data_IF_582759054135
#
_entry.id   IF_582759054135
#
_cell.length_a   1.000
_cell.length_b   1.000
_cell.length_c   1.000
_cell.angle_alpha   90.00
_cell.angle_beta   90.00
_cell.angle_gamma   90.00
#
_symmetry.space_group_name_H-M   'P 1'
#
loop_
_entity.id
_entity.type
_entity.pdbx_description
1 polymer ?
#
# COMPACT_ATOMS: atom_id res chain seq x y z
N UNK A 1 6.12 -10.89 -17.73
CA UNK A 1 6.88 -10.68 -16.94
C UNK A 1 6.90 -8.97 -16.92
N UNK A 2 6.66 -8.15 -16.15
CA UNK A 2 6.56 -6.80 -15.81
C UNK A 2 8.25 -6.26 -15.27
N UNK A 3 8.93 -5.13 -16.31
CA UNK A 3 10.18 -4.99 -16.29
C UNK A 3 10.52 -3.65 -17.03
N UNK A 4 11.51 -2.99 -16.38
CA UNK A 4 11.71 -1.49 -17.44
C UNK A 4 11.29 -0.43 -16.52
N UNK A 5 11.70 0.54 -17.24
CA UNK A 5 11.91 1.89 -16.66
C UNK A 5 10.47 2.73 -16.87
N UNK A 6 9.77 1.88 -17.74
CA UNK A 6 8.68 2.53 -17.80
C UNK A 6 7.70 2.64 -16.70
N UNK A 7 7.90 1.11 -16.13
CA UNK A 7 7.48 0.69 -14.91
C UNK A 7 7.52 1.43 -13.47
N UNK A 8 8.45 2.15 -13.69
CA UNK A 8 8.84 3.30 -12.61
C UNK A 8 9.39 2.87 -11.11
N UNK A 9 8.97 0.94 -10.78
CA UNK A 9 9.21 0.06 -9.82
C UNK A 9 10.93 0.89 -9.82
N UNK A 10 11.00 1.19 -8.20
CA UNK A 10 12.82 1.14 -8.00
C UNK A 10 12.82 0.59 -7.08
N UNK A 11 12.00 0.02 -5.65
CA UNK A 11 11.97 -0.51 -4.25
C UNK A 11 10.64 -1.41 -4.35
N UNK A 12 10.00 -2.27 -4.95
CA UNK A 12 8.98 -2.98 -4.96
C UNK A 12 9.24 -4.01 -3.52
N UNK A 13 8.00 -4.17 -2.22
CA UNK A 13 7.77 -4.46 -1.27
C UNK A 13 6.62 -5.39 -1.24
N UNK A 14 5.56 -4.89 -1.67
CA UNK A 14 4.35 -5.14 -1.52
C UNK A 14 3.47 -5.25 -2.45
N UNK A 15 2.85 -6.48 -2.77
CA UNK A 15 1.90 -6.61 -4.41
C UNK A 15 1.15 -7.41 -3.80
N UNK A 16 -0.04 -7.13 -4.46
CA UNK A 16 -1.50 -7.84 -4.43
C UNK A 16 -2.23 -7.68 -5.34
N UNK A 17 -3.70 -8.60 -5.71
CA UNK A 17 -4.16 -8.26 -7.04
C UNK A 17 -6.03 -7.90 -6.59
N UNK A 18 -6.22 -6.72 -6.77
CA UNK A 18 -7.44 -6.41 -7.23
C UNK A 18 -8.71 -7.45 -7.82
N UNK A 19 -9.26 -8.08 -6.72
CA UNK A 19 -9.99 -9.51 -6.76
C UNK A 19 -11.56 -9.29 -8.41
N UNK A 20 -11.40 -7.94 -8.54
CA UNK A 20 -12.78 -7.48 -9.57
C UNK A 20 -12.18 -7.16 -10.38
N UNK A 21 -10.92 -6.22 -10.11
CA UNK A 21 -10.80 -5.38 -11.74
C UNK A 21 -9.14 -6.53 -12.48
N UNK A 22 -8.62 -7.20 -11.48
CA UNK A 22 -7.59 -7.57 -11.70
C UNK A 22 -6.60 -7.31 -11.84
N UNK A 23 -6.40 -5.72 -11.76
CA UNK A 23 -5.43 -4.92 -11.46
C UNK A 23 -4.04 -5.32 -10.24
N UNK A 24 -3.13 -5.18 -10.67
CA UNK A 24 -2.09 -5.83 -9.74
C UNK A 24 -1.73 -4.67 -9.04
N UNK A 25 -1.93 -4.71 -8.04
CA UNK A 25 -1.20 -3.18 -7.18
C UNK A 25 0.36 -3.39 -6.07
N UNK A 26 0.61 -2.48 -6.71
CA UNK A 26 2.54 -2.81 -5.86
C UNK A 26 2.57 -1.43 -5.69
N UNK A 27 3.22 -1.32 -4.14
CA UNK A 27 3.96 -0.61 -2.78
C UNK A 27 5.21 -0.79 -3.57
N UNK A 28 5.30 0.59 -3.63
CA UNK A 28 6.90 1.14 -4.05
C UNK A 28 7.78 1.91 -3.09
N UNK A 29 8.44 1.38 -2.19
CA UNK A 29 8.48 2.34 -0.95
C UNK A 29 10.00 3.23 -1.41
N UNK A 30 10.66 3.10 -2.61
CA UNK A 30 11.79 4.18 -3.37
C UNK A 30 10.88 5.24 -3.19
N UNK A 31 9.79 5.77 -3.75
CA UNK A 31 9.57 6.87 -4.12
C UNK A 31 8.18 6.79 -2.95
N UNK A 32 7.62 6.42 -2.16
CA UNK A 32 6.49 6.29 -1.18
C UNK A 32 5.27 6.24 -2.45
N UNK A 33 5.16 5.41 -3.08
CA UNK A 33 4.13 5.15 -4.46
C UNK A 33 3.60 4.20 -4.34
N UNK A 34 2.26 4.00 -4.76
CA UNK A 34 1.15 2.61 -5.30
C UNK A 34 1.15 2.64 -6.46
N UNK A 35 2.02 1.55 -7.26
CA UNK A 35 1.57 1.56 -8.93
C UNK A 35 0.20 0.63 -8.79
N UNK A 36 -0.38 1.15 -9.76
CA UNK A 36 -1.77 0.21 -10.42
C UNK A 36 -1.06 -0.56 -11.88
N UNK A 37 -0.75 -2.07 -11.93
CA UNK A 37 -0.63 -2.52 -13.54
C UNK A 37 -2.13 -3.44 -14.10
N UNK A 38 -2.19 -3.12 -14.70
CA UNK A 38 -3.28 -3.79 -15.98
C UNK A 38 -2.86 -5.50 -15.69
N UNK A 39 -4.22 -6.38 -15.38
CA UNK A 39 -3.85 -7.51 -14.97
C UNK A 39 -3.00 -8.22 -16.49
N UNK A 40 -3.08 -7.78 -17.18
CA UNK A 40 -2.41 -8.64 -18.59
C UNK A 40 -0.77 -7.69 -19.01
N UNK A 41 -0.63 -7.28 -18.37
CA UNK A 41 0.65 -6.26 -18.18
C UNK A 41 1.73 -7.11 -18.57
N UNK A 42 2.57 -6.71 -19.47
CA UNK A 42 3.71 -7.12 -20.00
C UNK A 42 4.61 -6.62 -20.48
N UNK A 43 5.79 -7.07 -20.12
CA UNK A 43 7.14 -6.24 -20.96
C UNK A 43 7.32 -4.74 -19.81
N UNK A 44 7.83 -3.49 -20.93
CA UNK A 44 8.43 -2.34 -19.76
C UNK A 44 7.15 -1.45 -20.04
N UNK A 45 6.10 -1.47 -19.42
CA UNK A 45 4.58 -0.76 -19.61
C UNK A 45 4.83 0.18 -17.89
N UNK A 46 3.73 1.24 -18.37
CA UNK A 46 3.71 2.15 -17.57
C UNK A 46 2.46 1.93 -16.86
N UNK A 47 2.32 2.49 -15.03
CA UNK A 47 1.53 2.15 -13.93
C UNK A 47 -0.02 2.74 -14.66
N UNK A 48 -1.11 1.70 -14.75
CA UNK A 48 -2.40 2.33 -14.88
C UNK A 48 -3.13 3.39 -14.21
N UNK A 49 -2.72 3.28 -12.76
CA UNK A 49 -3.19 3.96 -11.76
C UNK A 49 -1.55 4.88 -10.83
N UNK A 50 -1.31 5.83 -10.12
CA UNK A 50 -0.65 5.99 -9.39
C UNK A 50 -1.36 6.78 -8.23
N UNK A 51 -0.86 6.13 -7.39
CA UNK A 51 -1.38 7.02 -6.08
C UNK A 51 0.01 7.45 -5.25
N UNK A 52 0.41 8.95 -5.32
CA UNK A 52 1.72 9.36 -4.54
C UNK A 52 1.49 10.41 -4.43
N UNK A 53 2.39 11.10 -3.54
CA UNK A 53 2.29 12.76 -2.93
C UNK A 53 2.52 12.96 -1.65
N UNK A 54 2.42 13.96 -1.38
CA UNK A 54 2.74 14.37 0.04
C UNK A 54 1.40 14.35 1.16
N UNK A 55 0.23 14.74 0.18
CA UNK A 55 -1.12 13.97 0.61
C UNK A 55 -1.73 12.55 1.09
N UNK A 56 -0.69 11.92 0.66
CA UNK A 56 -1.08 10.59 0.80
C UNK A 56 -1.01 10.17 2.28
N UNK A 57 0.38 11.07 2.65
CA UNK A 57 1.10 10.54 4.11
C UNK A 57 2.34 9.14 3.94
N UNK A 58 2.23 8.86 2.94
CA UNK A 58 2.79 7.45 2.83
C UNK A 58 4.39 7.98 2.85
N UNK A 59 5.60 7.19 3.86
CA UNK A 59 6.47 7.41 3.72
C UNK A 59 7.11 6.28 3.90
N UNK A 60 7.77 5.31 2.90
CA UNK A 60 8.21 3.41 2.88
C UNK A 60 6.73 2.76 2.68
N UNK A 61 6.46 2.97 1.69
CA UNK A 61 4.89 2.01 1.48
C UNK A 61 5.54 0.79 1.51
N UNK A 62 4.78 0.08 2.16
CA UNK A 62 5.47 -1.58 2.03
C UNK A 62 3.83 -2.52 1.67
N UNK A 63 2.87 -3.12 2.34
CA UNK A 63 2.18 -3.43 2.87
C UNK A 63 0.98 -3.06 1.52
N UNK A 64 0.40 -4.19 0.76
CA UNK A 64 -0.93 -3.41 0.18
C UNK A 64 -2.04 -4.60 0.59
N UNK A 65 -3.51 -4.14 0.59
CA UNK A 65 -4.50 -5.15 0.91
C UNK A 65 -5.86 -4.25 -0.02
N UNK A 66 -6.83 -5.07 -0.51
CA UNK A 66 -7.82 -4.70 -1.02
C UNK A 66 -9.02 -5.29 -0.16
N UNK A 67 -9.85 -4.21 0.04
CA UNK A 67 -10.88 -4.69 0.67
C UNK A 67 -12.32 -4.56 -0.23
N UNK A 68 -12.78 -5.06 -1.09
CA UNK A 68 -13.75 -5.02 -1.77
C UNK A 68 -15.61 -5.04 -1.05
N UNK A 69 -15.41 -5.24 -0.14
CA UNK A 69 -16.61 -4.99 0.76
C UNK A 69 -16.98 -3.58 0.85
N UNK A 70 -15.61 -2.87 1.41
CA UNK A 70 -15.70 -1.41 1.69
C UNK A 70 -15.46 -0.67 0.77
N UNK A 71 -14.98 -1.21 -0.58
CA UNK A 71 -14.48 -0.53 -1.63
C UNK A 71 -13.53 0.73 -0.93
N UNK A 72 -12.03 0.07 0.03
CA UNK A 72 -11.05 0.04 0.60
C UNK A 72 -9.78 -0.47 -0.09
N UNK A 73 -8.67 0.39 -0.19
CA UNK A 73 -7.65 0.22 -0.21
C UNK A 73 -6.40 0.39 0.65
N UNK A 74 -5.71 -0.53 1.36
CA UNK A 74 -5.27 -0.27 2.60
C UNK A 74 -3.69 -0.11 2.26
N UNK A 75 -3.24 0.41 2.90
CA UNK A 75 -1.62 0.45 2.64
C UNK A 75 -0.51 0.71 4.33
N UNK A 76 0.08 0.05 4.18
CA UNK A 76 1.46 -0.43 5.28
C UNK A 76 2.54 1.04 5.61
N UNK A 77 2.65 1.68 5.93
CA UNK A 77 4.19 2.92 5.80
C UNK A 77 4.96 2.65 6.90
N UNK A 78 6.10 2.12 6.73
CA UNK A 78 7.21 2.13 7.86
C UNK A 78 7.86 3.13 8.13
N UNK A 79 8.16 3.88 7.79
CA UNK A 79 9.19 5.29 8.21
C UNK A 79 8.32 6.07 8.98
N UNK A 80 6.85 5.70 8.82
CA UNK A 80 5.78 6.84 10.16
C UNK A 80 5.01 5.94 10.70
N UNK A 81 5.27 4.61 10.65
CA UNK A 81 4.72 3.48 11.35
C UNK A 81 2.82 3.93 11.03
N UNK A 82 1.66 3.91 10.50
CA UNK A 82 1.21 4.27 9.66
C UNK A 82 0.29 3.09 9.17
N UNK A 83 -0.78 2.94 9.11
CA UNK A 83 -1.67 1.85 8.23
C UNK A 83 -3.01 3.17 7.46
N UNK A 84 -2.78 3.63 6.42
CA UNK A 84 -3.61 4.37 5.64
C UNK A 84 -4.48 3.44 4.93
N UNK A 85 -6.17 4.37 4.87
CA UNK A 85 -6.84 3.27 4.24
C UNK A 85 -7.06 4.81 3.06
N UNK A 86 -7.02 4.19 1.50
CA UNK A 86 -7.99 5.33 0.80
C UNK A 86 -8.98 4.48 -0.06
N UNK A 87 -9.95 5.78 -0.74
CA UNK A 87 -10.95 4.42 -1.62
C UNK A 87 -9.72 3.73 -2.52
N UNK A 88 -10.42 2.65 -2.75
CA UNK A 88 -9.66 1.43 -3.57
C UNK A 88 -9.51 1.62 -4.87
N UNK A 89 -9.80 2.71 -5.55
CA UNK A 89 -9.56 3.27 -6.84
C UNK A 89 -9.08 4.76 -6.67
N UNK A 90 -8.53 4.95 -5.29
CA UNK A 90 -7.64 6.43 -5.52
C UNK A 90 -6.33 6.40 -6.33
N UNK A 91 -6.58 7.61 -6.70
CA UNK A 91 -5.00 7.90 -7.86
C UNK A 91 -4.69 9.47 -7.47
N UNK A 92 -3.33 10.16 -8.01
CA UNK A 92 -2.85 11.23 -7.68
C UNK A 92 -2.12 11.28 -6.39
N UNK A 93 -2.47 12.57 -6.03
CA UNK A 93 -1.89 12.71 -4.48
C UNK A 93 -3.60 13.43 -3.95
N UNK A 94 -3.67 12.27 -3.26
CA UNK A 94 -5.18 12.41 -2.09
C UNK A 94 -4.64 11.42 -0.61
N UNK A 95 -5.49 12.26 0.14
CA UNK A 95 -5.38 12.11 1.72
C UNK A 95 -6.19 10.67 1.80
N UNK A 96 -5.54 9.49 2.83
CA UNK A 96 -6.13 8.85 3.35
C UNK A 96 -7.90 9.16 3.99
N UNK A 97 -8.75 8.16 3.64
CA UNK A 97 -10.20 8.00 4.36
C UNK A 97 -9.74 8.12 5.78
N UNK A 98 -8.77 7.03 6.23
CA UNK A 98 -8.66 6.99 7.54
C UNK A 98 -6.98 6.89 7.88
N UNK A 99 -6.35 7.23 8.87
CA UNK A 99 -4.98 6.37 9.55
C UNK A 99 -5.38 5.71 10.86
N UNK A 100 -4.54 4.51 10.99
CA UNK A 100 -4.57 3.72 12.19
C UNK A 100 -3.07 3.74 12.76
N UNK A 101 -2.97 4.92 13.72
CA UNK A 101 -1.23 4.57 14.35
C UNK A 101 -1.42 3.83 15.19
N UNK A 102 0.28 3.66 15.13
CA UNK A 102 0.87 2.74 16.25
C UNK A 102 0.66 3.88 17.46
N UNK A 103 0.79 4.85 17.90
CA UNK A 103 0.91 5.87 18.35
C UNK A 103 0.66 7.18 18.34
N UNK A 104 -0.09 7.73 19.24
CA UNK A 104 -0.70 9.14 19.21
C UNK A 104 0.94 10.01 18.37
N UNK A 105 -0.18 10.77 17.67
CA UNK A 105 0.76 11.86 16.53
C UNK A 105 1.89 12.54 17.25
N UNK A 106 3.19 12.31 16.89
CA UNK A 106 4.27 13.01 17.66
C UNK A 106 4.58 11.83 19.08
N UNK A 107 4.26 11.28 19.00
CA UNK A 107 4.88 10.07 20.37
C UNK A 107 6.17 9.67 19.76
N UNK A 108 7.00 9.61 20.73
CA UNK A 108 8.53 8.76 20.28
C UNK A 108 8.19 7.39 20.05
N UNK A 109 8.46 6.91 18.45
CA UNK A 109 8.63 6.03 17.73
C UNK A 109 8.95 4.55 18.42
N UNK A 110 8.28 3.64 19.25
CA UNK A 110 8.79 2.28 19.95
C UNK A 110 9.46 1.83 18.93
N UNK A 111 10.63 1.57 18.73
CA UNK A 111 11.50 1.11 17.73
C UNK A 111 11.24 -0.49 17.50
N UNK A 112 10.51 -0.86 17.02
CA UNK A 112 10.57 -2.49 16.75
C UNK A 112 10.71 -2.40 15.44
N UNK A 113 11.62 -3.72 15.00
CA UNK A 113 12.02 -3.28 13.86
C UNK A 113 11.26 -4.44 12.80
N UNK A 114 11.01 -4.09 11.64
CA UNK A 114 10.70 -4.79 10.29
C UNK A 114 9.23 -5.58 10.69
N UNK A 115 7.80 -5.32 10.52
CA UNK A 115 6.88 -5.78 10.15
C UNK A 115 6.65 -6.48 9.02
N UNK A 116 7.05 -7.33 8.93
CA UNK A 116 6.49 -8.60 7.89
C UNK A 116 5.45 -9.29 7.66
N UNK A 117 4.74 -9.03 7.06
CA UNK A 117 3.10 -9.21 6.73
C UNK A 117 2.08 -8.61 8.00
N UNK A 118 0.83 -8.57 7.64
CA UNK A 118 -0.54 -8.94 8.31
C UNK A 118 -1.28 -9.76 7.91
N UNK A 119 -1.94 -9.96 8.82
CA UNK A 119 -3.08 -10.92 8.53
C UNK A 119 -4.59 -11.07 9.09
N UNK A 120 -5.53 -10.73 8.51
CA UNK A 120 -7.23 -10.75 9.24
C UNK A 120 -7.74 -11.93 9.69
N UNK A 121 -7.70 -11.75 11.26
CA UNK A 121 -8.69 -12.81 11.37
C UNK A 121 -10.48 -12.87 11.62
N UNK A 122 -11.07 -13.17 10.52
CA UNK A 122 -12.62 -12.78 10.26
C UNK A 122 -13.25 -13.15 11.29
N UNK A 123 -12.98 -13.74 13.10
CA UNK A 123 -13.59 -14.47 13.87
C UNK A 123 -13.37 -13.23 14.90
N UNK A 124 -12.54 -12.84 14.88
CA UNK A 124 -12.12 -11.53 16.34
C UNK A 124 -12.22 -10.46 15.74
N UNK A 125 -12.03 -9.91 14.26
CA UNK A 125 -12.67 -8.84 13.87
C UNK A 125 -10.91 -8.02 14.41
N UNK A 126 -9.75 -8.72 14.26
CA UNK A 126 -8.13 -8.15 14.69
C UNK A 126 -7.69 -8.61 13.52
N UNK A 127 -6.18 -7.27 13.33
CA UNK A 127 -4.99 -7.62 12.25
C UNK A 127 -4.33 -8.05 13.25
N UNK A 128 -3.93 -9.31 12.74
CA UNK A 128 -2.90 -9.74 13.67
C UNK A 128 -1.35 -9.74 12.98
N UNK A 129 -0.39 -9.28 13.80
CA UNK A 129 0.93 -9.04 12.92
C UNK A 129 1.61 -10.10 13.61
N UNK A 130 2.22 -11.21 13.29
CA UNK A 130 3.31 -12.44 13.48
C UNK A 130 4.79 -11.36 13.85
N UNK A 131 5.09 -11.72 14.93
CA UNK A 131 6.60 -11.19 15.33
C UNK A 131 8.07 -11.16 14.56
#
# INVERSE_FOLDING_TARGET
TIQGPHTRLNVAVGITRDPDSGEIVVANSGDNSIFFFDANANGDVAPVRVLAGPATNLKGATGVAIDTKHNELWVTSWENHVAAVFPRKAQGNIAPLRMIHSAPPGAPLATMGRLGAVAFDPKRQEILAPN
#
